data_IF_532029441003
#
_entry.id   IF_532029441003
#
_cell.length_a   1.000
_cell.length_b   1.000
_cell.length_c   1.000
_cell.angle_alpha   90.00
_cell.angle_beta   90.00
_cell.angle_gamma   90.00
#
_symmetry.space_group_name_H-M   'P 1'
#
loop_
_entity.id
_entity.type
_entity.pdbx_description
1 polymer ?
#
# COMPACT_ATOMS: atom_id res chain seq x y z
N UNK A 1 -5.59 10.26 -34.19
CA UNK A 1 -5.32 8.68 -34.20
C UNK A 1 -3.85 8.53 -33.56
N UNK A 2 -3.49 7.77 -32.64
CA UNK A 2 -2.45 7.76 -31.49
C UNK A 2 -1.67 6.95 -32.81
N UNK A 3 -0.63 6.94 -33.27
CA UNK A 3 0.13 6.20 -34.70
C UNK A 3 1.17 5.11 -33.73
N UNK A 4 0.68 4.20 -34.45
CA UNK A 4 1.53 2.93 -34.52
C UNK A 4 2.64 3.08 -35.05
N UNK A 5 4.02 3.02 -34.90
CA UNK A 5 5.35 3.16 -35.83
C UNK A 5 6.51 1.98 -35.57
N UNK A 6 7.25 1.68 -36.59
CA UNK A 6 7.99 0.56 -36.30
C UNK A 6 9.30 1.72 -36.18
N UNK A 7 10.12 0.83 -35.27
CA UNK A 7 11.54 1.36 -35.05
C UNK A 7 12.13 0.49 -34.70
N UNK A 8 13.37 0.72 -35.18
CA UNK A 8 14.97 -0.05 -34.24
C UNK A 8 14.58 -0.14 -32.62
N UNK A 9 15.00 -1.11 -32.26
CA UNK A 9 14.99 -1.40 -30.77
C UNK A 9 16.28 -0.65 -30.07
N UNK A 10 17.45 -0.78 -30.75
CA UNK A 10 18.29 0.46 -30.48
C UNK A 10 18.00 1.54 -30.45
N UNK A 11 17.35 2.28 -30.80
CA UNK A 11 16.65 3.40 -30.96
C UNK A 11 16.19 3.61 -29.66
N UNK A 12 15.79 3.00 -28.79
CA UNK A 12 15.02 3.25 -27.73
C UNK A 12 15.63 2.91 -26.48
N UNK A 13 15.77 4.42 -25.67
CA UNK A 13 16.27 4.50 -24.51
C UNK A 13 15.53 3.53 -23.25
N UNK A 14 16.10 2.57 -22.22
CA UNK A 14 15.26 2.49 -21.31
C UNK A 14 14.78 3.34 -20.29
N UNK A 15 13.51 2.76 -19.45
CA UNK A 15 13.14 4.04 -18.74
C UNK A 15 14.29 4.43 -17.59
N UNK A 16 14.19 5.60 -17.12
CA UNK A 16 15.15 5.73 -15.93
C UNK A 16 14.68 4.96 -14.72
N UNK A 17 13.18 5.03 -14.76
CA UNK A 17 12.89 4.53 -13.58
C UNK A 17 11.38 3.13 -14.03
N UNK A 18 12.03 2.06 -12.97
CA UNK A 18 11.32 0.36 -13.09
C UNK A 18 10.88 0.56 -11.79
N UNK A 19 9.31 1.90 -11.96
CA UNK A 19 8.32 1.32 -10.69
C UNK A 19 8.54 -0.28 -9.94
N UNK A 20 8.38 -1.39 -10.48
CA UNK A 20 8.56 -2.57 -10.48
C UNK A 20 9.75 -3.34 -9.79
N UNK A 21 11.50 -2.14 -9.07
CA UNK A 21 12.40 -2.23 -8.94
C UNK A 21 12.68 -3.65 -9.36
N UNK A 22 12.47 -4.25 -10.43
CA UNK A 22 12.97 -5.23 -11.01
C UNK A 22 14.47 -4.56 -11.67
N UNK A 23 15.51 -5.54 -11.26
CA UNK A 23 16.50 -5.40 -11.94
C UNK A 23 17.07 -6.63 -13.22
N UNK A 24 17.77 -6.05 -14.33
CA UNK A 24 17.75 -6.67 -15.64
C UNK A 24 17.99 -7.89 -15.00
N UNK A 25 18.51 -8.28 -14.08
CA UNK A 25 19.34 -9.86 -14.40
C UNK A 25 17.96 -10.53 -13.00
N UNK A 26 17.04 -10.03 -12.68
CA UNK A 26 15.88 -10.29 -12.29
C UNK A 26 14.81 -10.59 -13.24
N UNK A 27 14.72 -9.99 -14.22
CA UNK A 27 14.03 -10.12 -15.46
C UNK A 27 14.17 -11.29 -16.78
N UNK A 28 16.11 -11.09 -16.25
CA UNK A 28 16.59 -12.30 -17.29
C UNK A 28 16.45 -14.17 -16.56
N UNK A 29 16.12 -13.58 -15.66
CA UNK A 29 16.43 -15.25 -15.01
C UNK A 29 14.70 -15.80 -14.48
N UNK A 30 13.85 -14.82 -14.85
CA UNK A 30 12.35 -15.12 -14.79
C UNK A 30 11.64 -16.43 -15.83
N UNK A 31 11.37 -17.34 -15.70
CA UNK A 31 11.03 -17.98 -16.47
C UNK A 31 9.86 -18.05 -17.47
N UNK A 32 9.61 -16.64 -17.61
CA UNK A 32 8.15 -16.06 -18.19
C UNK A 32 8.89 -15.67 -19.33
N UNK A 33 10.32 -14.58 -18.61
CA UNK A 33 10.86 -13.82 -19.74
C UNK A 33 11.61 -14.57 -20.78
N UNK A 34 11.36 -16.39 -20.68
CA UNK A 34 12.20 -16.98 -21.62
C UNK A 34 11.06 -17.28 -22.36
N UNK A 35 9.59 -17.69 -22.26
CA UNK A 35 8.71 -17.73 -23.09
C UNK A 35 8.30 -16.80 -23.91
N UNK A 36 8.32 -15.69 -23.41
CA UNK A 36 8.29 -14.22 -23.86
C UNK A 36 9.73 -13.62 -25.06
N UNK A 37 10.65 -14.23 -25.22
CA UNK A 37 11.60 -14.47 -25.69
C UNK A 37 11.32 -15.11 -26.82
N UNK A 38 10.74 -16.45 -26.75
CA UNK A 38 10.58 -17.43 -27.91
C UNK A 38 9.19 -16.87 -28.51
N UNK A 39 8.77 -16.36 -27.71
CA UNK A 39 7.28 -15.41 -28.71
C UNK A 39 7.99 -14.34 -29.40
N UNK A 40 8.86 -13.56 -28.98
CA UNK A 40 9.14 -12.45 -29.65
C UNK A 40 9.72 -12.96 -30.88
N UNK A 41 10.47 -13.93 -30.85
CA UNK A 41 11.47 -14.46 -31.54
C UNK A 41 10.69 -14.96 -32.79
N UNK A 42 9.35 -16.06 -32.46
CA UNK A 42 8.67 -16.59 -33.34
C UNK A 42 7.80 -15.70 -34.37
N UNK A 43 7.32 -14.47 -33.44
CA UNK A 43 6.07 -13.40 -33.83
C UNK A 43 6.27 -12.07 -33.75
N UNK A 44 7.62 -11.60 -33.42
CA UNK A 44 7.69 -10.31 -33.67
C UNK A 44 7.31 -10.05 -31.88
N UNK A 45 7.25 -8.36 -31.67
CA UNK A 45 6.70 -7.91 -30.58
C UNK A 45 5.15 -7.52 -30.72
N UNK A 46 4.17 -8.39 -30.72
CA UNK A 46 2.21 -8.00 -30.88
C UNK A 46 2.07 -6.60 -30.38
N UNK A 47 2.24 -6.13 -29.18
CA UNK A 47 1.57 -5.72 -28.19
C UNK A 47 2.60 -4.35 -27.94
N UNK A 48 2.13 -3.32 -29.14
CA UNK A 48 3.22 -2.05 -29.27
C UNK A 48 4.00 -1.81 -27.94
N UNK A 49 5.26 -0.82 -27.72
CA UNK A 49 5.85 -0.63 -26.64
C UNK A 49 5.38 1.21 -26.45
N UNK A 50 5.41 2.00 -25.67
CA UNK A 50 5.00 2.85 -25.16
C UNK A 50 6.24 4.09 -24.72
N UNK A 51 6.39 4.76 -26.20
CA UNK A 51 7.38 5.73 -25.87
C UNK A 51 6.78 6.97 -26.09
N UNK A 52 7.85 8.26 -25.62
CA UNK A 52 7.75 9.47 -26.19
C UNK A 52 9.57 9.95 -27.06
N UNK A 53 8.99 10.86 -27.87
CA UNK A 53 10.53 11.00 -28.42
C UNK A 53 11.35 12.09 -27.69
N UNK A 54 12.41 11.87 -27.51
CA UNK A 54 13.08 12.48 -26.86
C UNK A 54 14.07 13.64 -28.05
N UNK A 55 14.54 14.44 -27.31
CA UNK A 55 15.51 15.60 -27.91
C UNK A 55 16.48 15.80 -27.58
N UNK A 56 17.88 16.14 -27.82
CA UNK A 56 19.67 16.22 -27.45
C UNK A 56 20.36 15.54 -27.96
N UNK A 57 21.65 15.96 -28.31
CA UNK A 57 22.93 15.97 -28.37
C UNK A 57 23.12 14.65 -27.58
N UNK A 58 23.26 12.85 -28.57
CA UNK A 58 24.02 11.88 -27.53
C UNK A 58 22.82 11.27 -26.65
N UNK A 59 21.40 11.73 -27.07
CA UNK A 59 20.37 10.65 -26.87
C UNK A 59 19.68 10.39 -27.71
N UNK A 60 19.07 8.56 -27.56
CA UNK A 60 18.79 7.82 -28.68
C UNK A 60 17.21 8.86 -28.52
N UNK A 61 15.98 8.38 -29.73
CA UNK A 61 15.45 9.33 -29.91
C UNK A 61 14.30 9.02 -29.18
N UNK A 62 13.97 7.93 -28.87
CA UNK A 62 12.71 7.36 -28.48
C UNK A 62 13.18 6.52 -26.56
N UNK A 63 12.31 7.25 -25.94
CA UNK A 63 12.36 6.59 -24.71
C UNK A 63 11.35 5.76 -24.26
N UNK A 64 11.26 4.76 -23.51
CA UNK A 64 10.90 3.68 -23.20
C UNK A 64 9.62 4.53 -21.94
N UNK A 65 8.71 4.13 -21.83
CA UNK A 65 7.61 4.48 -20.84
C UNK A 65 6.80 2.97 -20.29
N UNK A 66 6.71 2.59 -21.38
CA UNK A 66 5.87 1.15 -21.20
C UNK A 66 6.48 0.08 -21.96
N UNK A 67 6.71 -1.53 -21.55
CA UNK A 67 7.15 -2.32 -22.32
C UNK A 67 8.55 -2.76 -21.62
N UNK A 68 9.40 -2.71 -20.99
CA UNK A 68 10.46 -2.85 -20.38
C UNK A 68 11.23 -4.36 -21.04
N UNK A 69 10.79 -5.49 -20.65
CA UNK A 69 10.31 -6.72 -21.22
C UNK A 69 10.30 -7.46 -22.19
N UNK A 70 9.42 -6.53 -22.92
CA UNK A 70 9.31 -6.58 -24.99
C UNK A 70 10.64 -6.29 -25.08
N UNK A 71 10.91 -4.75 -24.89
CA UNK A 71 12.24 -4.16 -25.59
C UNK A 71 13.20 -5.42 -25.31
N UNK A 72 13.48 -5.74 -24.03
CA UNK A 72 14.88 -6.92 -23.41
C UNK A 72 14.34 -7.81 -24.17
N UNK A 73 13.82 -8.96 -24.55
CA UNK A 73 13.51 -9.69 -25.16
C UNK A 73 13.44 -9.38 -27.33
N UNK A 74 13.41 -8.08 -27.43
CA UNK A 74 13.44 -7.82 -28.64
C UNK A 74 15.01 -7.95 -28.97
N UNK A 75 15.80 -6.64 -28.11
CA UNK A 75 17.08 -7.04 -28.12
C UNK A 75 17.97 -8.33 -28.12
N UNK A 76 17.39 -8.99 -27.55
CA UNK A 76 17.96 -10.45 -26.96
C UNK A 76 17.75 -11.29 -28.41
N UNK A 77 16.74 -10.69 -28.84
CA UNK A 77 16.65 -12.18 -30.05
C UNK A 77 16.72 -11.06 -31.46
N UNK A 78 17.67 -9.88 -31.66
CA UNK A 78 18.31 -9.25 -32.39
C UNK A 78 17.14 -8.67 -33.51
N UNK A 79 15.69 -8.39 -32.96
CA UNK A 79 14.91 -8.04 -33.73
C UNK A 79 15.08 -6.51 -34.42
N UNK A 80 14.86 -6.37 -35.36
CA UNK A 80 14.91 -5.78 -36.58
C UNK A 80 14.38 -4.57 -36.02
N UNK A 81 12.84 -4.91 -35.83
CA UNK A 81 12.10 -3.54 -35.44
C UNK A 81 11.13 -3.45 -35.07
N UNK A 82 10.50 -2.84 -34.19
CA UNK A 82 9.54 -3.49 -32.92
C UNK A 82 8.67 -2.26 -33.01
N UNK A 83 7.11 -2.43 -32.81
CA UNK A 83 6.36 -1.79 -32.88
C UNK A 83 5.97 -0.54 -31.74
N UNK A 84 6.37 0.88 -32.08
CA UNK A 84 5.88 1.64 -30.93
C UNK A 84 4.69 2.62 -30.86
N UNK A 85 4.28 2.76 -29.61
CA UNK A 85 3.19 3.99 -29.55
C UNK A 85 3.58 5.28 -29.27
N UNK A 86 4.05 6.06 -29.87
CA UNK A 86 4.31 7.42 -29.59
C UNK A 86 3.46 8.12 -28.50
N UNK A 87 4.13 8.67 -27.71
CA UNK A 87 3.12 9.79 -26.80
C UNK A 87 3.68 11.21 -26.47
N UNK A 88 2.81 12.10 -26.76
CA UNK A 88 2.90 13.37 -26.53
C UNK A 88 3.22 14.13 -25.20
N UNK A 89 2.94 13.57 -24.03
CA UNK A 89 3.65 13.43 -22.57
C UNK A 89 4.82 13.71 -22.35
N UNK A 90 5.65 14.12 -22.12
CA UNK A 90 6.69 14.15 -22.33
C UNK A 90 7.70 14.64 -21.23
N UNK A 91 8.96 14.73 -20.70
CA UNK A 91 10.16 14.67 -19.41
C UNK A 91 9.74 13.97 -18.09
N UNK A 92 10.70 14.03 -17.39
CA UNK A 92 10.86 13.03 -16.46
C UNK A 92 9.43 12.84 -15.50
N UNK A 93 8.27 14.26 -15.08
CA UNK A 93 7.78 13.62 -14.63
C UNK A 93 6.09 13.03 -15.46
N UNK A 94 6.00 13.59 -16.69
CA UNK A 94 4.73 12.46 -17.61
C UNK A 94 4.99 11.39 -17.88
N UNK A 95 6.32 11.07 -17.88
CA UNK A 95 7.00 9.42 -18.17
C UNK A 95 6.46 8.39 -16.48
N UNK A 96 6.49 9.46 -15.94
CA UNK A 96 6.22 8.64 -14.16
C UNK A 96 4.32 8.97 -14.33
N UNK A 97 3.61 9.91 -14.59
CA UNK A 97 2.16 10.42 -14.84
C UNK A 97 2.08 8.86 -15.58
N UNK A 98 2.16 9.06 -17.09
CA UNK A 98 1.99 7.77 -17.78
C UNK A 98 2.12 5.80 -17.27
N UNK A 99 3.15 6.25 -16.82
CA UNK A 99 3.48 5.02 -16.53
C UNK A 99 2.72 4.46 -15.49
N UNK A 100 2.22 5.36 -14.29
CA UNK A 100 0.98 4.94 -13.31
C UNK A 100 0.00 5.08 -13.83
N UNK A 101 -0.95 5.80 -14.95
CA UNK A 101 -2.01 5.71 -15.71
C UNK A 101 -1.75 4.15 -16.09
N UNK A 102 -0.75 3.84 -16.98
CA UNK A 102 -0.94 2.70 -17.52
C UNK A 102 -1.26 1.40 -17.19
N UNK A 103 -0.20 1.35 -15.57
CA UNK A 103 -0.22 0.29 -14.98
C UNK A 103 -1.38 0.02 -14.34
N UNK A 104 -2.23 1.24 -13.72
CA UNK A 104 -3.40 1.33 -12.76
C UNK A 104 -4.38 1.06 -13.57
N UNK A 105 -4.85 1.61 -14.64
CA UNK A 105 -5.74 0.94 -15.52
C UNK A 105 -6.20 -0.89 -15.50
N UNK A 106 -4.71 -1.21 -15.99
CA UNK A 106 -4.27 -2.37 -15.75
C UNK A 106 -4.35 -3.30 -15.03
N UNK A 107 -4.66 -2.82 -13.63
CA UNK A 107 -4.31 -3.50 -12.40
C UNK A 107 -2.99 -3.96 -12.41
N UNK A 108 -2.10 -4.06 -12.76
CA UNK A 108 -0.87 -4.64 -12.94
C UNK A 108 -0.11 -4.60 -11.57
N UNK A 109 0.09 -3.23 -11.23
CA UNK A 109 0.84 -3.03 -10.15
C UNK A 109 0.67 -3.10 -8.66
N UNK A 110 1.34 -3.61 -7.85
CA UNK A 110 1.28 -4.00 -6.50
C UNK A 110 1.28 -2.64 -5.43
N UNK A 111 0.99 -2.69 -4.41
CA UNK A 111 1.27 -1.35 -3.55
C UNK A 111 2.69 -0.99 -3.38
N UNK A 112 3.67 -1.62 -3.55
CA UNK A 112 4.60 -1.16 -3.33
C UNK A 112 4.89 -0.01 -4.77
N UNK A 113 5.24 -0.56 -5.90
CA UNK A 113 5.58 0.18 -7.08
C UNK A 113 4.07 0.98 -7.37
N UNK A 114 3.37 1.43 -6.47
CA UNK A 114 2.63 2.56 -6.97
C UNK A 114 3.23 3.27 -5.64
N UNK A 115 3.72 2.89 -4.81
CA UNK A 115 4.35 3.90 -3.82
C UNK A 115 5.75 4.48 -4.81
N UNK A 116 6.32 3.99 -4.90
CA UNK A 116 7.30 4.61 -5.53
C UNK A 116 7.18 5.36 -6.46
N UNK A 117 6.22 5.20 -7.49
CA UNK A 117 5.33 5.90 -8.73
C UNK A 117 5.13 7.08 -7.90
N UNK A 118 4.25 7.04 -6.85
CA UNK A 118 4.24 8.17 -6.21
C UNK A 118 5.08 9.20 -5.63
N UNK A 119 5.83 8.38 -5.01
CA UNK A 119 7.52 9.12 -3.96
C UNK A 119 7.89 10.06 -5.14
N UNK A 120 8.13 9.24 -6.19
CA UNK A 120 8.57 10.27 -7.77
C UNK A 120 7.50 11.49 -7.98
N UNK A 121 6.41 11.64 -8.26
CA UNK A 121 4.86 12.38 -8.07
C UNK A 121 5.35 13.56 -7.25
N UNK A 122 5.63 12.88 -5.41
CA UNK A 122 5.80 13.72 -4.87
C UNK A 122 7.10 14.65 -5.23
N UNK A 123 8.27 14.12 -5.52
CA UNK A 123 9.67 14.25 -5.36
C UNK A 123 9.52 15.79 -6.67
N UNK A 124 8.98 15.52 -7.86
CA UNK A 124 8.40 16.63 -8.86
C UNK A 124 7.88 17.51 -8.29
N UNK A 125 7.05 17.52 -7.51
CA UNK A 125 6.04 18.68 -7.13
C UNK A 125 7.08 19.01 -6.03
N UNK A 126 7.63 18.69 -5.19
CA UNK A 126 8.64 19.47 -4.02
C UNK A 126 7.68 19.24 -2.52
N UNK A 127 7.11 17.87 -2.80
CA UNK A 127 6.05 17.65 -1.73
C UNK A 127 7.15 16.33 -1.19
N UNK A 128 7.78 16.20 -1.07
CA UNK A 128 8.97 15.26 -0.39
C UNK A 128 8.96 15.19 1.05
N UNK A 129 8.65 14.02 1.52
CA UNK A 129 8.62 14.40 3.58
C UNK A 129 7.51 15.44 3.82
N UNK A 130 6.31 15.37 2.76
CA UNK A 130 4.92 16.07 3.60
C UNK A 130 4.32 14.98 4.01
N UNK A 131 3.75 15.09 5.07
CA UNK A 131 2.69 14.48 6.12
C UNK A 131 1.47 14.86 5.88
N UNK A 132 0.80 15.89 5.46
CA UNK A 132 -0.34 16.57 5.46
C UNK A 132 -0.26 16.94 3.83
N UNK A 133 -1.52 16.88 3.49
CA UNK A 133 -1.95 17.22 2.27
C UNK A 133 -3.49 18.10 2.63
N UNK A 134 -3.96 19.19 2.00
CA UNK A 134 -4.66 19.84 2.35
C UNK A 134 -5.84 18.89 0.51
N UNK A 135 -7.47 19.93 0.65
CA UNK A 135 -7.93 19.21 -0.51
C UNK A 135 -7.58 19.43 -1.64
N UNK A 136 -7.43 20.46 -2.22
CA UNK A 136 -6.59 20.60 -3.18
C UNK A 136 -5.20 19.98 -4.23
N UNK A 137 -4.45 20.12 -3.14
CA UNK A 137 -3.41 18.86 -3.18
C UNK A 137 -3.89 17.14 -3.60
N UNK A 138 -4.81 17.37 -2.58
CA UNK A 138 -5.20 15.75 -2.98
C UNK A 138 -5.90 15.54 -4.14
N UNK A 139 -6.57 16.79 -4.76
CA UNK A 139 -7.52 16.80 -6.00
C UNK A 139 -6.17 16.52 -6.72
N UNK A 140 -5.37 17.51 -7.15
CA UNK A 140 -4.38 17.56 -7.88
C UNK A 140 -3.70 16.06 -8.02
N UNK A 141 -3.42 15.31 -6.66
CA UNK A 141 -2.50 14.12 -7.00
C UNK A 141 -3.49 12.96 -7.25
N UNK A 142 -5.11 13.10 -7.19
CA UNK A 142 -5.86 12.04 -8.18
C UNK A 142 -5.97 12.37 -9.41
N UNK A 143 -5.90 13.88 -9.92
CA UNK A 143 -5.87 13.94 -11.58
C UNK A 143 -4.01 13.04 -12.22
N UNK A 144 -3.51 13.55 -11.34
CA UNK A 144 -2.20 12.81 -11.75
C UNK A 144 -1.94 11.80 -11.88
N UNK A 145 -2.77 10.64 -10.99
CA UNK A 145 -1.96 9.16 -10.50
C UNK A 145 -3.73 8.33 -11.20
N UNK A 146 -4.48 9.05 -11.45
CA UNK A 146 -5.50 8.36 -11.91
C UNK A 146 -6.53 7.51 -10.21
N UNK A 147 -5.77 8.38 -8.98
CA UNK A 147 -6.56 6.99 -8.09
C UNK A 147 -7.92 8.29 -6.98
N UNK A 148 -8.26 7.43 -6.41
CA UNK A 148 -9.39 7.76 -5.72
C UNK A 148 -8.38 8.53 -4.62
N UNK A 149 -9.09 9.06 -3.89
CA UNK A 149 -8.56 9.67 -2.41
C UNK A 149 -8.19 8.63 -1.47
N UNK A 150 -9.37 7.23 -1.52
CA UNK A 150 -8.99 6.36 -0.85
C UNK A 150 -8.16 5.52 -1.17
N UNK A 151 -7.60 5.35 -2.12
CA UNK A 151 -7.01 4.80 -2.63
C UNK A 151 -5.56 5.53 -2.60
N UNK A 152 -5.04 6.86 -2.72
CA UNK A 152 -4.20 7.71 -2.30
C UNK A 152 -3.34 7.52 -0.62
N UNK A 153 -4.75 7.40 -0.06
CA UNK A 153 -4.48 7.83 1.35
C UNK A 153 -3.41 6.66 2.07
N UNK A 154 -3.50 5.52 1.71
CA UNK A 154 -2.06 4.40 2.12
C UNK A 154 -1.33 4.24 1.13
N UNK A 155 -1.16 4.96 0.50
CA UNK A 155 0.18 4.88 -0.59
C UNK A 155 0.79 6.86 -0.33
N UNK A 156 0.34 7.40 0.54
CA UNK A 156 0.75 8.61 0.73
C UNK A 156 1.37 8.20 2.15
N UNK A 157 0.54 7.24 3.48
CA UNK A 157 1.37 6.54 4.48
C UNK A 157 2.18 6.06 4.34
N UNK A 158 2.67 5.03 3.07
CA UNK A 158 3.67 4.06 2.77
C UNK A 158 4.45 5.17 2.35
N UNK A 159 4.29 6.01 1.32
CA UNK A 159 5.11 7.26 0.88
C UNK A 159 6.30 7.42 1.77
N UNK A 160 6.24 7.85 3.17
CA UNK A 160 6.46 8.34 4.25
C UNK A 160 7.78 7.92 4.78
N UNK A 161 7.82 5.95 4.10
CA UNK A 161 9.18 5.21 4.55
C UNK A 161 10.30 5.66 3.56
N UNK A 162 11.46 5.16 3.52
CA UNK A 162 12.52 4.61 3.11
C UNK A 162 12.46 3.64 1.49
N UNK A 163 13.24 3.57 1.08
CA UNK A 163 13.01 2.31 -0.24
C UNK A 163 13.92 0.92 0.41
N UNK A 164 14.20 0.90 1.84
CA UNK A 164 14.48 -0.36 1.83
C UNK A 164 13.81 -1.21 2.43
N UNK A 165 12.71 -0.08 3.82
CA UNK A 165 11.41 -0.63 4.05
C UNK A 165 10.47 -1.05 3.11
N UNK A 166 10.27 -0.80 1.87
CA UNK A 166 9.39 -1.03 0.55
C UNK A 166 9.92 -2.08 -0.21
N UNK A 167 11.55 -1.94 0.05
CA UNK A 167 12.21 -3.40 -0.19
C UNK A 167 11.99 -4.71 0.56
N UNK A 168 11.90 -4.51 1.99
CA UNK A 168 11.35 -5.61 2.95
C UNK A 168 9.67 -5.79 2.75
N UNK A 169 9.03 -5.08 2.36
CA UNK A 169 7.65 -5.80 1.78
C UNK A 169 7.46 -6.28 0.78
N UNK A 170 8.32 -6.31 -0.16
CA UNK A 170 8.41 -6.55 -1.71
C UNK A 170 9.00 -8.29 -1.50
N UNK A 171 10.52 -8.49 -0.71
CA UNK A 171 10.83 -9.43 -0.11
C UNK A 171 10.08 -10.31 0.81
N UNK A 172 8.83 -9.66 1.08
CA UNK A 172 8.29 -10.43 2.14
C UNK A 172 8.32 -10.36 3.87
N UNK A 173 9.48 -9.91 3.82
CA UNK A 173 9.91 -9.68 5.45
C UNK A 173 8.43 -8.71 6.19
N UNK A 174 8.03 -8.02 5.48
CA UNK A 174 7.17 -7.06 6.23
C UNK A 174 5.71 -6.79 5.34
N UNK A 175 4.91 -6.62 5.75
CA UNK A 175 3.21 -6.38 5.12
C UNK A 175 3.21 -5.09 4.92
N UNK A 176 2.76 -5.46 3.53
CA UNK A 176 2.49 -3.56 3.38
C UNK A 176 1.25 -2.80 4.29
N UNK A 177 0.44 -3.40 4.80
CA UNK A 177 -0.34 -3.43 6.00
C UNK A 177 0.28 -2.81 7.34
N UNK A 178 1.33 -3.18 7.75
CA UNK A 178 1.81 -2.83 8.34
C UNK A 178 2.11 -1.36 8.60
N UNK A 179 3.22 -0.63 7.52
CA UNK A 179 3.12 0.88 6.98
C UNK A 179 2.17 1.70 7.44
N UNK A 180 0.35 1.02 6.44
CA UNK A 180 -0.69 1.84 7.13
C UNK A 180 -0.73 1.71 8.19
N UNK A 181 -0.92 1.14 9.01
CA UNK A 181 -1.47 0.70 10.29
C UNK A 181 -0.49 1.48 11.01
N UNK A 182 0.57 1.74 11.15
CA UNK A 182 2.17 2.29 11.55
C UNK A 182 1.15 3.83 11.79
N UNK A 183 1.46 4.62 10.45
CA UNK A 183 0.60 5.77 10.12
C UNK A 183 -0.46 5.85 10.78
N UNK A 184 -1.72 5.16 10.63
CA UNK A 184 -3.10 5.56 10.78
C UNK A 184 -3.61 5.68 12.28
N UNK A 185 -2.86 3.96 12.69
CA UNK A 185 -3.88 3.96 14.38
C UNK A 185 -2.51 4.27 15.12
N UNK A 186 -1.46 4.57 14.84
CA UNK A 186 -0.54 5.15 15.77
C UNK A 186 0.86 6.38 16.22
N UNK A 187 0.94 6.56 14.60
CA UNK A 187 1.79 8.19 14.70
C UNK A 187 0.59 9.28 14.36
N UNK A 188 -0.36 9.22 13.52
CA UNK A 188 -1.20 9.96 13.27
C UNK A 188 -1.98 10.19 14.70
N UNK A 189 -2.35 9.43 15.03
CA UNK A 189 -3.23 9.63 16.38
C UNK A 189 -2.71 10.07 17.55
N UNK A 190 -1.41 9.77 17.60
CA UNK A 190 -0.40 10.00 18.81
C UNK A 190 -0.04 11.94 18.15
N UNK A 191 -0.21 12.07 17.08
CA UNK A 191 0.04 13.42 16.59
C UNK A 191 -1.25 14.54 17.45
N UNK A 192 -2.11 14.10 16.79
CA UNK A 192 -3.20 14.38 17.23
C UNK A 192 -3.62 14.72 18.64
N UNK A 193 -3.61 13.55 19.41
CA UNK A 193 -3.70 13.28 20.79
C UNK A 193 -2.65 13.58 21.79
N UNK A 194 -1.79 13.25 21.74
CA UNK A 194 -0.46 13.69 22.23
C UNK A 194 0.89 13.97 21.57
N UNK A 195 0.74 15.01 21.12
CA UNK A 195 1.68 15.68 20.41
C UNK A 195 2.89 15.75 21.16
N UNK A 196 3.08 16.09 22.35
CA UNK A 196 3.86 16.35 23.06
C UNK A 196 4.70 14.84 23.63
N UNK A 197 4.33 13.97 23.39
CA UNK A 197 5.11 12.35 23.01
C UNK A 197 6.01 12.21 22.27
N UNK A 198 5.67 12.85 21.16
CA UNK A 198 6.52 13.19 19.83
C UNK A 198 7.95 14.02 19.70
N UNK A 199 7.32 14.94 20.88
CA UNK A 199 8.67 16.01 21.24
C UNK A 199 9.99 14.77 21.93
N UNK A 200 9.47 13.40 22.74
CA UNK A 200 10.31 12.64 23.35
C UNK A 200 10.62 11.74 22.80
N UNK A 201 9.88 11.27 21.35
CA UNK A 201 10.30 9.94 20.54
C UNK A 201 10.16 10.84 19.07
N UNK A 202 10.55 11.20 18.32
CA UNK A 202 10.52 11.59 17.01
C UNK A 202 9.50 10.39 16.05
N UNK A 203 8.93 10.83 15.56
CA UNK A 203 8.14 10.39 14.59
C UNK A 203 9.34 9.18 13.68
N UNK A 204 10.06 9.59 13.05
CA UNK A 204 11.17 8.84 12.61
C UNK A 204 11.34 7.90 13.75
N UNK A 205 11.64 8.14 14.47
CA UNK A 205 12.35 6.75 15.90
C UNK A 205 11.34 6.36 16.16
N UNK A 206 9.95 6.92 16.12
CA UNK A 206 8.68 5.63 16.49
C UNK A 206 8.96 4.75 15.11
N UNK A 207 8.50 5.29 13.64
CA UNK A 207 8.42 4.43 12.95
C UNK A 207 9.22 3.02 12.92
N UNK A 208 10.32 3.38 12.94
CA UNK A 208 11.41 2.42 12.94
C UNK A 208 11.40 1.48 13.94
N UNK A 209 11.16 1.63 15.04
CA UNK A 209 10.84 0.53 16.39
C UNK A 209 9.61 -0.16 15.84
N UNK A 210 8.54 0.68 15.55
CA UNK A 210 7.04 -0.23 14.81
C UNK A 210 7.97 -1.00 13.99
N UNK A 211 8.51 -0.84 13.30
CA UNK A 211 8.73 -1.42 11.97
C UNK A 211 10.25 -2.94 12.35
N UNK A 212 10.66 -2.20 13.54
CA UNK A 212 11.58 -3.75 13.93
C UNK A 212 10.48 -4.62 14.72
N UNK A 213 9.63 -4.19 15.73
CA UNK A 213 8.46 -5.29 16.01
C UNK A 213 7.70 -5.70 15.33
N UNK A 214 7.47 -5.15 13.92
CA UNK A 214 6.51 -6.10 12.85
C UNK A 214 7.19 -7.20 11.65
N UNK A 215 9.02 -6.97 11.96
CA UNK A 215 9.51 -7.69 11.62
C UNK A 215 10.03 -8.82 12.17
N UNK A 216 9.89 -8.78 13.90
CA UNK A 216 9.79 -9.68 15.00
C UNK A 216 8.38 -10.42 15.22
N UNK A 217 7.48 -10.51 14.34
CA UNK A 217 6.12 -10.41 14.64
C UNK A 217 5.36 -10.42 15.85
N UNK A 218 5.41 -8.92 16.41
CA UNK A 218 4.87 -8.74 17.23
C UNK A 218 3.78 -8.20 17.08
N UNK A 219 3.64 -7.42 15.83
CA UNK A 219 2.50 -6.50 15.19
C UNK A 219 1.64 -7.66 14.23
N UNK A 220 0.36 -8.12 14.90
CA UNK A 220 -0.41 -8.27 14.06
C UNK A 220 -0.86 -8.05 13.23
N UNK A 221 -2.15 -8.28 12.04
CA UNK A 221 -2.67 -7.92 11.09
C UNK A 221 -3.36 -6.94 11.63
N UNK A 222 -3.99 -6.27 11.97
CA UNK A 222 -4.98 -4.75 12.85
C UNK A 222 -4.46 -4.73 14.36
N UNK A 223 -3.22 -5.39 15.17
CA UNK A 223 -3.26 -5.03 16.39
C UNK A 223 -2.88 -3.62 16.61
N UNK A 224 -2.09 -2.78 16.44
CA UNK A 224 -2.07 -1.60 16.69
C UNK A 224 -3.82 -0.45 16.42
N UNK A 225 -4.36 -1.31 15.23
CA UNK A 225 -5.85 -0.94 15.41
C UNK A 225 -7.23 -1.38 16.29
N UNK A 226 -6.67 -2.43 16.56
CA UNK A 226 -7.42 -3.06 17.68
C UNK A 226 -7.28 -2.54 19.47
N UNK A 227 -5.89 -2.60 19.18
CA UNK A 227 -5.34 -2.69 21.17
C UNK A 227 -4.69 -1.61 21.34
N UNK A 228 -4.06 -0.52 20.47
CA UNK A 228 -3.47 0.91 20.46
C UNK A 228 -4.39 1.82 20.23
N UNK A 229 -4.63 1.77 19.30
CA UNK A 229 -5.62 2.92 18.78
C UNK A 229 -7.13 3.32 19.52
N UNK A 230 -7.61 2.38 20.48
CA UNK A 230 -8.86 2.62 21.35
C UNK A 230 -8.27 3.22 22.58
N UNK A 231 -6.63 2.68 23.51
CA UNK A 231 -5.88 3.20 24.07
C UNK A 231 -5.93 4.60 24.08
N UNK A 232 -5.22 4.80 22.82
CA UNK A 232 -4.91 6.43 22.60
C UNK A 232 -6.55 7.59 23.00
N UNK A 233 -7.56 6.89 22.28
CA UNK A 233 -9.04 7.69 21.67
C UNK A 233 -9.97 7.59 23.32
N UNK A 234 -9.34 6.54 24.04
CA UNK A 234 -10.32 6.19 25.30
C UNK A 234 -9.74 7.22 26.50
N UNK A 235 -8.55 7.62 26.63
CA UNK A 235 -8.24 8.22 27.92
C UNK A 235 -9.05 9.84 27.64
N UNK A 236 -9.54 9.99 28.67
CA UNK A 236 -10.78 11.40 28.68
C UNK A 236 -10.00 12.32 29.95
N UNK A 237 -9.66 12.08 30.89
CA UNK A 237 -8.97 12.44 32.21
C UNK A 237 -7.53 12.73 31.93
N UNK A 238 -7.10 14.29 32.58
CA UNK A 238 -5.43 14.13 32.65
C UNK A 238 -4.60 13.32 33.14
N UNK A 239 -5.05 12.40 34.70
CA UNK A 239 -4.51 11.39 34.76
C UNK A 239 -4.34 10.43 33.85
N UNK A 240 -6.04 9.77 33.13
CA UNK A 240 -5.38 8.70 31.73
C UNK A 240 -4.47 9.13 30.66
N UNK A 241 -4.42 10.45 30.28
CA UNK A 241 -3.61 10.99 29.63
C UNK A 241 -2.48 10.64 29.77
N UNK A 242 -1.85 11.10 30.93
CA UNK A 242 -0.31 10.77 31.30
C UNK A 242 -0.10 9.51 31.39
N UNK A 243 -1.06 8.70 32.06
CA UNK A 243 -0.59 7.25 31.87
C UNK A 243 -1.02 6.46 30.42
N UNK A 244 -1.06 7.26 29.56
CA UNK A 244 -1.43 6.96 28.04
C UNK A 244 0.16 7.24 27.50
N UNK A 245 0.15 8.30 28.00
CA UNK A 245 1.77 8.85 27.21
C UNK A 245 2.67 7.63 27.70
N UNK A 246 2.85 7.46 29.32
CA UNK A 246 3.46 6.26 29.94
C UNK A 246 3.81 5.10 28.94
N UNK A 247 2.57 4.62 28.95
CA UNK A 247 2.42 3.51 28.36
C UNK A 247 3.24 3.10 26.92
N UNK A 248 2.46 4.40 26.31
CA UNK A 248 2.70 4.48 25.21
C UNK A 248 4.31 4.63 24.48
N UNK A 249 4.90 5.10 25.65
CA UNK A 249 6.62 5.48 25.67
C UNK A 249 7.20 3.85 25.65
N UNK A 250 6.73 3.56 26.59
CA UNK A 250 6.77 1.66 27.12
C UNK A 250 7.10 1.12 26.19
N UNK A 251 5.64 0.94 25.59
CA UNK A 251 5.54 0.30 24.16
C UNK A 251 6.50 0.72 23.13
N UNK A 252 6.53 1.87 22.59
CA UNK A 252 7.87 2.41 21.89
C UNK A 252 8.94 1.94 22.44
N UNK A 253 9.28 1.76 23.27
CA UNK A 253 10.97 1.53 23.96
C UNK A 253 11.22 0.16 24.57
N UNK A 254 10.46 -0.59 24.69
CA UNK A 254 10.48 -1.64 25.06
C UNK A 254 10.25 -3.11 23.61
N UNK A 255 11.28 -3.34 23.54
CA UNK A 255 11.42 -4.80 21.73
C UNK A 255 10.48 -5.68 21.83
N UNK A 256 9.60 -6.27 22.85
CA UNK A 256 9.21 -7.30 22.89
C UNK A 256 7.51 -6.80 23.77
N UNK A 257 7.74 -5.86 24.22
CA UNK A 257 5.79 -5.33 24.51
C UNK A 257 4.95 -5.85 23.54
N UNK A 258 4.27 -6.19 23.00
CA UNK A 258 2.93 -6.03 22.53
C UNK A 258 1.55 -5.24 22.29
N UNK A 259 1.36 -5.07 21.29
CA UNK A 259 -0.31 -4.32 21.08
C UNK A 259 -1.31 -4.46 22.27
N UNK A 260 -1.07 -6.20 22.35
CA UNK A 260 -2.20 -6.92 23.27
C UNK A 260 -1.90 -6.39 25.04
N UNK A 261 -0.50 -6.37 24.78
CA UNK A 261 -0.31 -5.71 26.11
C UNK A 261 -0.38 -4.57 26.79
N UNK A 262 -0.25 -3.63 26.00
CA UNK A 262 -0.98 -1.89 25.70
C UNK A 262 -2.24 -2.24 26.49
N UNK A 263 -2.98 -3.09 25.31
CA UNK A 263 -4.82 -2.70 26.32
C UNK A 263 -5.22 -3.27 27.65
N UNK A 264 -4.27 -4.20 27.51
CA UNK A 264 -4.54 -5.01 29.04
C UNK A 264 -4.10 -4.19 30.12
N UNK A 265 -2.96 -3.65 29.63
CA UNK A 265 -2.30 -2.85 31.34
C UNK A 265 -3.00 -1.29 31.12
N UNK A 266 -3.41 -1.17 29.97
CA UNK A 266 -4.81 0.10 30.02
C UNK A 266 -5.71 -0.29 30.76
N UNK A 267 -6.43 -1.65 30.64
CA UNK A 267 -7.64 -1.60 30.85
C UNK A 267 -7.83 -2.10 32.37
N UNK A 268 -6.55 -2.58 32.94
CA UNK A 268 -6.27 -3.24 33.87
C UNK A 268 -6.04 -1.94 34.77
N UNK A 269 -5.56 -0.64 34.64
CA UNK A 269 -5.06 0.51 35.28
C UNK A 269 -6.56 1.18 35.05
N UNK A 270 -7.52 1.13 34.43
CA UNK A 270 -8.74 1.92 34.08
C UNK A 270 -9.77 1.27 33.98
N UNK A 271 -10.26 0.21 34.76
CA UNK A 271 -11.37 -0.49 34.98
C UNK A 271 -12.50 0.00 34.34
N UNK A 272 -13.17 1.36 34.36
CA UNK A 272 -14.07 2.05 34.62
C UNK A 272 -14.18 2.45 32.84
N UNK A 273 -13.06 3.25 32.42
CA UNK A 273 -12.71 3.29 30.76
C UNK A 273 -13.05 2.17 29.71
N UNK A 274 -14.21 1.14 30.11
CA UNK A 274 -14.69 -0.09 29.59
C UNK A 274 -14.81 0.86 27.89
N UNK A 275 -14.92 -0.10 27.16
CA UNK A 275 -15.34 0.13 25.32
C UNK A 275 -16.85 0.24 26.06
N UNK A 276 -17.27 1.91 25.32
CA UNK A 276 -18.52 2.57 25.33
C UNK A 276 -18.83 1.21 24.20
N UNK A 277 -20.35 0.73 24.62
CA UNK A 277 -21.00 0.14 23.69
C UNK A 277 -21.26 0.41 22.45
N UNK A 278 -21.59 1.62 22.37
CA UNK A 278 -20.90 2.29 20.61
C UNK A 278 -19.95 1.87 20.02
N UNK A 279 -18.82 2.13 20.91
CA UNK A 279 -17.19 1.60 20.08
C UNK A 279 -17.24 0.03 19.78
N UNK A 280 -17.96 -0.53 20.52
CA UNK A 280 -17.84 -1.98 20.06
C UNK A 280 -18.74 -1.79 18.81
N UNK A 281 -20.03 -1.42 18.76
CA UNK A 281 -20.77 -1.76 18.19
C UNK A 281 -19.93 -1.01 16.74
N UNK A 282 -18.99 0.09 16.79
CA UNK A 282 -18.78 0.49 15.50
C UNK A 282 -17.20 0.02 15.02
N UNK A 283 -17.10 -1.20 15.90
CA UNK A 283 -16.04 -1.62 15.68
C UNK A 283 -16.11 -3.22 14.82
N UNK A 284 -17.60 -3.38 15.53
CA UNK A 284 -18.18 -5.01 14.88
C UNK A 284 -18.32 -4.27 13.56
N UNK A 285 -19.06 -2.93 13.21
CA UNK A 285 -19.55 -2.16 11.67
C UNK A 285 -18.33 -2.63 10.80
N UNK A 286 -17.11 -1.61 11.61
CA UNK A 286 -15.77 -1.72 10.51
C UNK A 286 -15.50 -2.93 10.18
N UNK A 287 -15.09 -3.80 11.12
CA UNK A 287 -15.24 -5.30 10.92
C UNK A 287 -15.98 -6.05 9.54
N UNK A 288 -17.13 -5.96 10.01
CA UNK A 288 -18.42 -6.08 9.03
C UNK A 288 -18.50 -5.38 7.44
N UNK A 289 -18.08 -4.22 7.62
CA UNK A 289 -17.90 -3.55 6.25
C UNK A 289 -16.57 -4.10 5.27
N UNK A 290 -15.32 -3.90 6.46
CA UNK A 290 -14.34 -5.01 5.58
C UNK A 290 -14.60 -6.53 5.25
N UNK A 291 -15.09 -6.82 5.82
CA UNK A 291 -15.28 -8.33 5.44
C UNK A 291 -16.45 -8.43 4.05
N UNK A 292 -17.21 -7.46 3.90
CA UNK A 292 -17.89 -7.13 2.86
C UNK A 292 -16.87 -6.77 1.79
N UNK A 293 -16.40 -6.08 2.13
CA UNK A 293 -15.65 -5.48 0.73
C UNK A 293 -14.52 -7.08 0.20
N UNK A 294 -13.63 -7.41 0.89
CA UNK A 294 -13.18 -8.70 1.19
C UNK A 294 -14.48 -9.85 0.07
N UNK A 295 -15.60 -9.82 0.40
CA UNK A 295 -16.39 -10.57 -0.18
C UNK A 295 -16.46 -10.27 -1.39
N UNK A 296 -17.13 -9.24 -2.05
CA UNK A 296 -17.44 -8.29 -2.97
C UNK A 296 -15.65 -8.65 -3.92
N UNK A 297 -14.89 -8.71 -3.91
CA UNK A 297 -13.50 -9.06 -4.37
C UNK A 297 -13.82 -10.83 -5.00
N UNK A 298 -14.57 -11.56 -4.03
CA UNK A 298 -14.51 -13.08 -4.85
C UNK A 298 -15.06 -13.18 -6.23
N UNK A 299 -14.83 -13.50 -6.64
CA UNK A 299 -15.76 -14.12 -8.36
C UNK A 299 -16.25 -15.41 -8.35
N UNK A 300 -17.59 -14.98 -8.44
CA UNK A 300 -17.94 -17.18 -8.58
C UNK A 300 -17.19 -17.90 -9.10
N UNK A 301 -16.25 -17.93 -10.18
CA UNK A 301 -15.85 -19.10 -10.47
C UNK A 301 -14.22 -19.62 -9.24
N UNK A 302 -13.69 -18.95 -8.76
CA UNK A 302 -13.18 -18.88 -7.49
C UNK A 302 -13.52 -19.85 -6.65
N UNK A 303 -14.85 -20.03 -6.03
CA UNK A 303 -15.74 -20.90 -5.33
C UNK A 303 -15.88 -22.60 -6.35
N UNK A 304 -15.85 -22.37 -7.50
CA UNK A 304 -15.53 -23.60 -8.03
C UNK A 304 -13.98 -24.25 -8.07
N UNK A 305 -13.03 -23.60 -8.35
CA UNK A 305 -11.79 -23.63 -8.36
C UNK A 305 -11.59 -24.38 -6.84
N UNK A 306 -12.30 -23.81 -5.86
CA UNK A 306 -11.39 -24.32 -4.47
C UNK A 306 -12.40 -24.60 -3.47
N UNK A 307 -13.75 -25.25 -3.86
CA UNK A 307 -14.64 -25.71 -2.92
C UNK A 307 -14.05 -25.95 -1.34
N UNK A 308 -13.17 -26.28 -1.04
CA UNK A 308 -12.93 -26.83 0.60
C UNK A 308 -13.14 -25.27 1.02
N UNK A 309 -12.35 -24.69 0.68
CA UNK A 309 -11.71 -23.18 1.18
C UNK A 309 -13.42 -22.44 1.47
N UNK A 310 -13.60 -22.56 -0.50
CA UNK A 310 -15.46 -21.68 -0.16
C UNK A 310 -16.75 -22.19 1.09
N UNK A 311 -16.07 -24.06 1.24
CA UNK A 311 -17.14 -24.17 2.38
C UNK A 311 -16.58 -23.74 3.84
N UNK A 312 -14.93 -23.56 3.88
CA UNK A 312 -14.86 -23.13 5.28
C UNK A 312 -15.28 -21.97 5.61
N UNK A 313 -15.35 -21.26 4.42
CA UNK A 313 -15.11 -19.50 5.02
C UNK A 313 -16.65 -19.35 5.12
N UNK A 314 -17.71 -19.91 3.96
CA UNK A 314 -19.31 -20.03 4.48
C UNK A 314 -19.89 -21.17 5.93
N UNK A 315 -19.02 -21.51 6.64
CA UNK A 315 -19.49 -21.81 8.01
C UNK A 315 -18.45 -20.90 9.14
N UNK A 316 -17.41 -20.17 9.08
CA UNK A 316 -17.03 -18.83 9.55
C UNK A 316 -17.86 -17.98 9.74
N UNK A 317 -18.33 -17.44 8.20
CA UNK A 317 -19.52 -16.77 8.05
C UNK A 317 -20.27 -16.68 8.99
N UNK A 318 -21.17 -17.93 8.96
CA UNK A 318 -22.47 -18.14 9.38
C UNK A 318 -22.54 -18.54 11.48
N UNK A 319 -20.96 -18.64 12.06
CA UNK A 319 -20.60 -18.88 12.90
C UNK A 319 -20.29 -16.86 13.75
N UNK A 320 -20.22 -15.90 12.88
CA UNK A 320 -19.43 -15.01 13.07
C UNK A 320 -21.09 -14.46 12.82
N UNK A 321 -22.42 -14.40 11.70
CA UNK A 321 -23.27 -14.23 11.81
C UNK A 321 -24.19 -14.64 13.29
N UNK A 322 -24.14 -15.48 13.99
CA UNK A 322 -25.21 -15.98 14.85
C UNK A 322 -24.41 -15.72 15.84
N UNK A 323 -22.81 -15.26 16.45
CA UNK A 323 -22.41 -14.55 17.39
C UNK A 323 -22.60 -12.65 17.47
N UNK A 324 -22.83 -12.38 16.55
CA UNK A 324 -23.11 -10.76 16.13
C UNK A 324 -24.53 -11.09 16.68
N UNK A 325 -25.61 -11.87 15.91
CA UNK A 325 -26.94 -12.16 16.16
C UNK A 325 -27.42 -11.48 17.97
N UNK A 326 -26.16 -12.65 18.35
CA UNK A 326 -26.23 -13.19 19.94
C UNK A 326 -26.05 -11.55 21.09
N UNK A 327 -24.97 -10.97 20.55
CA UNK A 327 -24.57 -9.80 21.10
C UNK A 327 -25.37 -8.82 20.44
N UNK A 328 -26.33 -8.87 19.27
CA UNK A 328 -27.35 -7.63 19.38
C UNK A 328 -28.52 -7.65 20.49
N UNK A 329 -28.74 -9.18 20.30
CA UNK A 329 -29.79 -9.53 21.28
C UNK A 329 -29.69 -9.22 23.02
N UNK A 330 -28.55 -9.35 23.42
CA UNK A 330 -27.59 -9.38 24.47
C UNK A 330 -27.78 -7.75 24.95
N UNK A 331 -28.00 -6.70 24.33
CA UNK A 331 -27.77 -5.51 24.35
C UNK A 331 -29.13 -4.88 24.21
N UNK A 332 -29.92 -5.38 23.13
CA UNK A 332 -31.95 -4.92 23.52
C UNK A 332 -31.95 -5.91 24.84
N UNK A 333 -32.00 -6.14 24.98
CA UNK A 333 -32.13 -7.06 26.91
C UNK A 333 -31.59 -5.96 27.38
N UNK A 334 -30.28 -4.94 27.78
CA UNK A 334 -30.31 -4.52 28.99
C UNK A 334 -30.35 -2.62 28.66
N UNK A 335 -30.67 -2.63 27.48
CA UNK A 335 -31.54 -1.34 27.34
C UNK A 335 -33.39 -0.91 27.36
N UNK A 336 -33.35 -2.23 28.01
CA UNK A 336 -35.20 -2.33 28.33
C UNK A 336 -35.14 -2.31 30.05
N UNK A 337 -33.81 -1.99 30.90
CA UNK A 337 -34.38 -1.59 32.01
C UNK A 337 -33.61 -0.42 32.59
#
# INVERSE_FOLDING_TARGET
MRTVIDVDPNDIEFAVFNPRGEKPKDIESDPSFVQLKDSVYKYGVLVPLVVHVQSGAGKKPYRLIDGERRLRAALDTNAKKVPVRITDVGGPLGDVIQAFHIHMLRKQWSQVPQTRGLKRILRHKRWEGREKFNDEELEELQTLTGCSKDQLRPLLRAARYDDGVLDDVENGRLRYSHLVQIEESLVERIEDEYPGLLAKIPKMTLRQKMIQKAKKNLLGTRSLMLNVAPVISRARTPSEKKDVERLLRRFANEDDMTPEEVLKEFERAHPTAQLDVLDQMRQVLDAAEALDALLNHFQPHDAKSWPDMARKIEVSLERLRKSISRKIRGLKGTASR
#
